data_IF_961207014007
#
_entry.id   IF_961207014007
#
_cell.length_a   1.000
_cell.length_b   1.000
_cell.length_c   1.000
_cell.angle_alpha   90.00
_cell.angle_beta   90.00
_cell.angle_gamma   90.00
#
_symmetry.space_group_name_H-M   'P 1'
#
loop_
_entity.id
_entity.type
_entity.pdbx_description
1 polymer ?
#
# COMPACT_ATOMS: atom_id res chain seq x y z
N UNK A 1 8.33 15.08 9.93
CA UNK A 1 8.43 13.76 9.37
C UNK A 1 7.35 13.32 8.72
N UNK A 2 7.07 13.01 7.46
CA UNK A 2 5.59 12.42 6.90
C UNK A 2 6.35 11.90 5.97
N UNK A 3 6.49 10.19 6.48
CA UNK A 3 6.99 9.03 5.76
C UNK A 3 5.16 8.65 5.04
N UNK A 4 5.52 9.21 4.24
CA UNK A 4 4.00 8.95 3.52
C UNK A 4 4.27 6.94 2.93
N UNK A 5 4.94 6.48 3.46
CA UNK A 5 5.49 4.95 3.18
C UNK A 5 4.30 4.06 3.88
N UNK A 6 2.84 3.42 3.63
CA UNK A 6 2.40 2.25 4.37
C UNK A 6 3.03 1.39 4.72
N UNK A 7 3.68 1.33 5.91
CA UNK A 7 3.98 0.31 6.90
C UNK A 7 3.43 -0.99 7.03
N UNK A 8 1.93 -0.92 7.10
CA UNK A 8 0.56 -1.09 7.28
C UNK A 8 -0.50 -1.43 6.16
N UNK A 9 -0.85 -2.37 5.75
CA UNK A 9 -1.82 -3.09 4.97
C UNK A 9 -3.39 -4.22 5.59
N UNK A 10 -4.43 -3.26 5.32
CA UNK A 10 -5.63 -4.51 5.53
C UNK A 10 -5.55 -5.60 4.50
N UNK A 11 -5.75 -6.91 5.32
CA UNK A 11 -6.07 -7.86 4.43
C UNK A 11 -7.26 -9.07 5.30
N UNK A 12 -8.25 -9.54 4.58
CA UNK A 12 -9.20 -9.98 5.26
C UNK A 12 -9.81 -9.50 6.44
N UNK A 13 -10.20 -8.33 6.51
CA UNK A 13 -10.34 -7.40 7.97
C UNK A 13 -9.37 -7.59 8.96
N UNK A 14 -8.01 -7.72 8.85
CA UNK A 14 -7.05 -8.03 9.50
C UNK A 14 -6.09 -7.12 9.04
N UNK A 15 -5.24 -6.42 9.90
CA UNK A 15 -4.31 -5.40 9.75
C UNK A 15 -2.62 -6.55 9.68
N UNK A 16 -1.64 -6.10 8.84
CA UNK A 16 -0.45 -6.86 8.54
C UNK A 16 0.37 -5.81 8.49
N UNK A 17 1.41 -6.53 8.79
CA UNK A 17 2.87 -4.95 8.27
C UNK A 17 3.37 -5.39 6.93
N UNK A 18 3.86 -4.81 6.37
CA UNK A 18 4.97 -4.47 5.25
C UNK A 18 5.85 -6.09 5.00
N UNK A 19 6.22 -6.53 6.06
CA UNK A 19 7.64 -7.03 6.43
C UNK A 19 6.92 -8.15 6.23
N UNK A 20 5.51 -9.00 6.01
CA UNK A 20 4.70 -10.03 5.58
C UNK A 20 4.88 -10.45 3.99
N UNK A 21 4.75 -9.50 3.21
CA UNK A 21 4.89 -9.19 1.99
C UNK A 21 6.16 -9.51 1.37
N UNK A 22 7.76 -8.54 2.15
CA UNK A 22 8.75 -8.96 2.36
C UNK A 22 9.40 -10.13 2.05
N UNK A 23 9.00 -10.94 3.02
CA UNK A 23 8.93 -12.58 3.33
C UNK A 23 9.04 -12.96 1.93
N UNK A 24 7.69 -12.84 1.93
CA UNK A 24 6.84 -13.73 0.99
C UNK A 24 7.40 -13.45 -0.79
N UNK A 25 7.58 -12.23 -0.96
CA UNK A 25 8.18 -11.87 -1.98
C UNK A 25 9.61 -12.17 -2.22
N UNK A 26 10.55 -12.44 -0.93
CA UNK A 26 11.89 -12.75 -0.75
C UNK A 26 11.97 -14.30 -1.39
N UNK A 27 11.05 -15.03 -1.00
CA UNK A 27 10.53 -16.20 -1.16
C UNK A 27 10.22 -16.78 -2.45
N UNK A 28 9.58 -16.06 -2.97
CA UNK A 28 8.61 -16.28 -4.20
C UNK A 28 8.74 -15.30 -5.18
N UNK A 29 10.65 -15.01 -5.23
CA UNK A 29 11.02 -14.13 -6.65
C UNK A 29 9.75 -13.01 -6.86
N UNK A 30 9.82 -12.40 -5.69
CA UNK A 30 9.11 -11.09 -5.46
C UNK A 30 7.81 -11.00 -5.69
N UNK A 31 6.96 -12.06 -5.79
CA UNK A 31 5.84 -12.44 -6.31
C UNK A 31 4.66 -12.52 -4.57
N UNK A 32 3.44 -11.77 -4.35
CA UNK A 32 3.15 -11.83 -3.11
C UNK A 32 2.28 -12.61 -3.54
N UNK A 33 1.76 -13.59 -4.02
CA UNK A 33 0.53 -14.20 -4.43
C UNK A 33 -0.47 -13.51 -4.54
N UNK A 34 -1.27 -14.37 -3.31
CA UNK A 34 -2.85 -13.88 -2.94
C UNK A 34 -2.77 -12.13 -2.40
N UNK A 35 -1.61 -11.92 -1.98
CA UNK A 35 -1.85 -10.58 -1.30
C UNK A 35 -1.56 -9.39 -2.56
N UNK A 36 -1.31 -9.93 -3.66
CA UNK A 36 -1.22 -9.10 -4.95
C UNK A 36 -2.68 -8.90 -5.24
N UNK A 37 -3.38 -7.32 -5.16
CA UNK A 37 -4.63 -7.18 -5.21
C UNK A 37 -5.49 -7.42 -3.81
N UNK A 38 -4.92 -8.10 -3.26
CA UNK A 38 -6.06 -7.69 -1.99
C UNK A 38 -5.72 -6.95 -0.59
N UNK A 39 -4.88 -6.41 -0.55
CA UNK A 39 -4.06 -5.33 0.05
C UNK A 39 -4.77 -3.86 0.28
N UNK A 40 -5.49 -3.48 1.51
CA UNK A 40 -6.51 -2.22 1.66
C UNK A 40 -5.20 -1.38 2.52
N UNK A 41 -5.83 -0.32 2.35
CA UNK A 41 -5.24 0.65 3.13
C UNK A 41 -6.12 0.10 4.74
N UNK A 42 -5.41 0.59 5.45
CA UNK A 42 -5.70 -0.12 6.80
C UNK A 42 -6.64 1.04 7.54
N UNK A 43 -6.68 2.18 7.21
CA UNK A 43 -7.42 3.50 7.84
C UNK A 43 -8.81 2.72 7.34
N UNK A 44 -9.02 3.11 5.95
CA UNK A 44 -10.66 3.17 5.53
C UNK A 44 -10.93 2.19 4.88
N UNK A 45 -10.11 0.82 4.72
CA UNK A 45 -10.52 -0.53 4.66
C UNK A 45 -11.19 -0.52 2.68
N UNK A 46 -10.63 0.56 2.07
CA UNK A 46 -11.57 0.95 0.88
C UNK A 46 -10.76 0.62 -0.45
N UNK A 47 -9.57 1.85 -0.04
CA UNK A 47 -8.79 1.59 -0.98
C UNK A 47 -7.70 0.81 -1.24
N UNK A 48 -7.57 0.69 -2.75
CA UNK A 48 -6.30 -0.89 -2.94
C UNK A 48 -5.08 -0.41 -2.91
N UNK A 49 -4.13 -0.58 -1.92
CA UNK A 49 -2.59 -0.55 -2.44
C UNK A 49 -2.04 -1.87 -3.28
N UNK A 50 -1.10 -1.10 -3.76
CA UNK A 50 0.18 -2.26 -4.70
C UNK A 50 1.28 -2.21 -3.60
N UNK A 51 1.80 -3.01 -3.88
CA UNK A 51 2.88 -3.64 -3.22
C UNK A 51 4.09 -3.45 -4.23
N UNK A 52 5.12 -2.39 -4.15
CA UNK A 52 6.15 -2.16 -5.10
C UNK A 52 6.94 -3.02 -4.42
N UNK A 53 7.76 -4.02 -4.98
CA UNK A 53 9.45 -4.89 -4.38
C UNK A 53 10.31 -3.93 -4.37
N UNK A 54 11.62 -4.28 -3.61
CA UNK A 54 12.56 -3.54 -2.84
C UNK A 54 13.18 -3.76 -4.44
N UNK A 55 14.07 -2.98 -5.27
CA UNK A 55 14.90 -3.44 -6.20
C UNK A 55 16.37 -2.83 -5.83
N UNK A 56 17.35 -2.87 -6.87
CA UNK A 56 18.39 -2.69 -6.38
C UNK A 56 18.84 -1.14 -6.29
N UNK A 57 17.88 -0.07 -6.23
CA UNK A 57 17.82 1.18 -5.85
C UNK A 57 16.84 1.90 -5.09
N UNK A 58 15.81 0.98 -4.14
CA UNK A 58 14.33 1.37 -3.45
C UNK A 58 13.92 0.07 -2.71
N UNK A 59 13.75 0.52 -1.38
CA UNK A 59 13.01 -0.22 -0.74
C UNK A 59 11.95 -0.94 -1.55
N UNK A 60 11.72 -1.91 -0.79
CA UNK A 60 9.93 -2.47 -0.78
C UNK A 60 9.38 -1.34 0.22
N UNK A 61 7.86 -0.85 -0.86
CA UNK A 61 7.07 0.10 -0.18
C UNK A 61 5.48 0.10 -0.52
N UNK A 62 4.48 0.11 0.17
CA UNK A 62 3.03 0.21 -0.44
C UNK A 62 2.67 1.45 -0.69
N UNK A 63 1.94 1.33 -1.68
CA UNK A 63 1.49 2.67 -2.59
C UNK A 63 -0.21 2.68 -2.89
N UNK A 64 -0.97 3.77 -2.64
CA UNK A 64 -1.98 3.51 -2.80
C UNK A 64 -1.99 3.46 -5.11
N UNK A 65 -3.06 2.45 -5.41
CA UNK A 65 -3.57 2.56 -6.61
C UNK A 65 -4.30 3.59 -6.72
N UNK A 66 -5.23 3.74 -6.16
CA UNK A 66 -5.78 5.29 -6.62
C UNK A 66 -6.44 6.09 -5.03
N UNK A 67 -5.49 6.47 -4.73
CA UNK A 67 -5.86 7.99 -3.81
C UNK A 67 -6.98 8.24 -3.90
N UNK A 68 -8.04 8.18 -5.27
CA UNK A 68 -9.52 8.76 -4.80
C UNK A 68 -10.42 8.04 -4.47
N UNK A 69 -9.92 6.35 -4.27
CA UNK A 69 -10.49 5.51 -3.74
C UNK A 69 -10.98 5.42 -2.43
N UNK A 70 -10.27 6.30 -1.52
CA UNK A 70 -10.41 6.99 0.24
C UNK A 70 -11.24 7.18 0.61
N UNK A 71 -11.92 6.79 1.95
CA UNK A 71 -13.03 7.45 2.10
C UNK A 71 -12.55 8.81 2.67
N UNK A 72 -13.76 9.68 2.33
CA UNK A 72 -13.66 11.34 3.07
C UNK A 72 -13.00 10.77 4.93
N UNK A 73 -12.16 11.70 5.14
CA UNK A 73 -11.67 11.51 6.47
C UNK A 73 -10.47 10.24 6.77
N UNK A 74 -9.63 9.42 5.71
CA UNK A 74 -9.15 8.90 5.69
C UNK A 74 -7.40 9.58 5.69
N UNK A 75 -6.59 9.29 6.66
CA UNK A 75 -5.14 10.43 7.21
C UNK A 75 -4.44 10.18 5.82
N UNK A 76 -4.60 9.83 4.92
CA UNK A 76 -3.87 8.97 3.12
C UNK A 76 -4.38 9.69 2.63
N UNK A 77 -5.98 10.59 2.22
CA UNK A 77 -6.83 10.80 1.59
C UNK A 77 -5.58 12.07 1.13
N UNK A 78 -4.84 12.40 -0.03
CA UNK A 78 -3.94 12.99 -0.28
C UNK A 78 -5.24 14.18 -1.05
N UNK A 79 -5.25 15.11 -0.87
CA UNK A 79 -6.37 16.21 -1.55
C UNK A 79 -5.33 16.22 -2.67
N UNK A 80 -6.48 16.26 -3.95
CA UNK A 80 -6.00 15.98 -5.48
C UNK A 80 -5.82 17.55 -5.55
N UNK A 81 -4.40 17.48 -5.79
CA UNK A 81 -3.73 18.83 -6.19
C UNK A 81 -3.91 18.71 -7.67
N UNK A 82 -4.91 19.27 -8.31
CA UNK A 82 -4.92 19.28 -9.50
C UNK A 82 -4.43 20.61 -9.67
N UNK A 83 -3.23 20.72 -10.57
CA UNK A 83 -2.78 22.08 -11.00
C UNK A 83 -3.67 22.27 -12.16
N UNK A 84 -4.08 23.10 -12.16
CA UNK A 84 -5.05 24.05 -13.00
C UNK A 84 -4.14 24.64 -13.50
N UNK A 85 -3.44 24.34 -14.59
CA UNK A 85 -3.33 25.23 -15.40
C UNK A 85 -4.33 26.22 -16.16
#
# INVERSE_FOLDING_TARGET
>A
MNNNNYEQFKFNDSIYNIEVLINEAKNNNGNIGIYQDNIYCPECGNARLKFTNETSKRKCFLSAIDSSEHIKGCNYLLPKITKKR
#
